data_IF_927836365923
#
_entry.id   IF_927836365923
#
_cell.length_a   1.000
_cell.length_b   1.000
_cell.length_c   1.000
_cell.angle_alpha   90.00
_cell.angle_beta   90.00
_cell.angle_gamma   90.00
#
_symmetry.space_group_name_H-M   'P 1'
#
loop_
_entity.id
_entity.type
_entity.pdbx_description
1 polymer ?
#
# COMPACT_ATOMS: atom_id res chain seq x y z
N UNK A 1 3.59 -6.51 -34.49
CA UNK A 1 3.62 -7.44 -34.19
C UNK A 1 5.09 -7.44 -32.77
N UNK A 2 4.83 -6.80 -31.89
CA UNK A 2 5.63 -6.88 -30.73
C UNK A 2 5.55 -8.05 -29.66
N UNK A 3 6.37 -8.66 -29.47
CA UNK A 3 6.05 -9.77 -29.09
C UNK A 3 6.54 -9.64 -27.62
N UNK A 4 5.34 -9.85 -26.94
CA UNK A 4 5.52 -9.97 -25.25
C UNK A 4 5.99 -11.24 -24.52
N UNK A 5 7.41 -10.67 -24.42
CA UNK A 5 8.08 -11.74 -23.23
C UNK A 5 7.30 -12.22 -22.08
N UNK A 6 6.88 -12.99 -21.61
CA UNK A 6 6.62 -13.91 -20.46
C UNK A 6 7.94 -13.84 -19.73
N UNK A 7 7.00 -13.12 -18.75
CA UNK A 7 8.13 -13.36 -17.01
C UNK A 7 7.82 -14.74 -16.53
N UNK A 8 8.77 -15.63 -16.96
CA UNK A 8 8.30 -17.14 -15.93
C UNK A 8 7.74 -17.09 -14.71
N UNK A 9 7.14 -17.80 -14.53
CA UNK A 9 6.98 -18.43 -13.08
C UNK A 9 7.59 -19.10 -12.77
N UNK A 10 8.34 -18.35 -11.59
CA UNK A 10 8.88 -19.22 -10.45
C UNK A 10 9.00 -18.45 -8.89
N UNK A 11 7.65 -18.47 -8.91
CA UNK A 11 6.68 -17.76 -7.63
C UNK A 11 7.74 -18.93 -6.42
N UNK A 12 8.43 -18.89 -5.93
CA UNK A 12 9.32 -19.19 -4.52
C UNK A 12 8.24 -18.47 -3.85
N UNK A 13 7.66 -19.28 -2.88
CA UNK A 13 6.47 -19.36 -1.76
C UNK A 13 7.30 -18.91 -0.65
N UNK A 14 8.02 -17.79 -1.01
CA UNK A 14 8.28 -16.68 -0.07
C UNK A 14 7.05 -16.73 1.47
N UNK A 15 7.24 -17.17 2.42
CA UNK A 15 6.00 -16.65 3.82
C UNK A 15 6.98 -15.25 3.96
N UNK A 16 6.38 -14.54 3.87
CA UNK A 16 6.31 -12.70 4.40
C UNK A 16 6.22 -12.94 5.48
N UNK A 17 6.31 -12.69 6.71
CA UNK A 17 6.20 -12.46 8.09
C UNK A 17 5.22 -10.66 8.11
N UNK A 18 5.80 -9.83 6.93
CA UNK A 18 5.05 -8.37 7.59
C UNK A 18 4.79 -8.08 5.73
N UNK A 19 3.31 -7.35 5.69
CA UNK A 19 2.98 -7.08 4.52
C UNK A 19 4.12 -5.87 4.12
N UNK A 20 4.83 -5.48 4.81
CA UNK A 20 5.42 -4.38 4.63
C UNK A 20 7.00 -4.86 4.17
N UNK A 21 7.68 -6.21 4.05
CA UNK A 21 8.87 -7.38 3.10
C UNK A 21 7.91 -7.27 1.79
N UNK A 22 6.52 -8.20 1.98
CA UNK A 22 6.29 -8.02 0.97
C UNK A 22 6.36 -7.18 -0.26
N UNK A 23 5.82 -5.83 -0.04
CA UNK A 23 5.44 -4.67 -0.56
C UNK A 23 7.18 -4.29 -0.54
N UNK A 24 8.55 -4.99 -0.44
CA UNK A 24 9.46 -4.34 -0.71
C UNK A 24 10.09 -4.99 -1.95
N UNK A 25 9.66 -7.06 -1.60
CA UNK A 25 10.10 -7.18 -3.13
C UNK A 25 9.49 -7.55 -4.19
N UNK A 26 8.65 -6.31 -4.05
CA UNK A 26 7.68 -6.20 -5.41
C UNK A 26 8.20 -5.36 -6.80
N UNK A 27 8.31 -5.90 -7.44
CA UNK A 27 9.23 -5.40 -8.82
C UNK A 27 8.01 -3.80 -9.06
N UNK A 28 8.90 -2.74 -9.32
CA UNK A 28 8.54 -1.43 -10.06
C UNK A 28 7.07 -1.42 -10.96
N UNK A 29 7.34 -2.20 -11.81
CA UNK A 29 6.29 -2.54 -13.01
C UNK A 29 4.75 -3.01 -12.21
N UNK A 30 4.86 -4.00 -11.12
CA UNK A 30 3.58 -4.22 -10.44
C UNK A 30 3.50 -3.21 -9.43
N UNK A 31 4.33 -2.38 -8.49
CA UNK A 31 3.94 -0.99 -8.15
C UNK A 31 3.21 -0.42 -8.86
N UNK A 32 3.87 0.15 -9.97
CA UNK A 32 3.10 1.14 -10.49
C UNK A 32 1.98 0.51 -11.28
N UNK A 33 1.23 -0.43 -11.42
CA UNK A 33 0.07 -1.26 -11.66
C UNK A 33 -1.05 -1.07 -10.04
N UNK A 34 -0.19 -1.54 -9.36
CA UNK A 34 -1.28 -1.09 -7.95
C UNK A 34 -1.29 0.58 -7.37
N UNK A 35 -0.48 0.74 -7.95
CA UNK A 35 -0.73 2.75 -7.82
C UNK A 35 -2.10 3.47 -8.74
N UNK A 36 -2.37 2.69 -9.69
CA UNK A 36 -3.23 2.93 -10.66
C UNK A 36 -4.48 2.49 -10.39
N UNK A 37 -5.15 2.13 -9.35
CA UNK A 37 -6.16 2.30 -8.30
C UNK A 37 -6.19 3.39 -7.61
N UNK A 38 -6.98 4.26 -7.42
CA UNK A 38 -6.86 5.06 -6.13
C UNK A 38 -7.32 5.13 -5.12
N UNK A 39 -8.14 3.59 -4.64
CA UNK A 39 -7.80 2.78 -3.15
C UNK A 39 -7.06 2.44 -2.90
N UNK A 40 -6.23 1.76 -3.33
CA UNK A 40 -5.01 0.91 -3.29
C UNK A 40 -3.88 2.38 -2.67
N UNK A 41 -3.99 2.91 -3.64
CA UNK A 41 -2.68 3.70 -3.22
C UNK A 41 -3.13 4.91 -1.73
N UNK A 42 -4.39 5.04 -1.63
CA UNK A 42 -4.84 5.22 -0.85
C UNK A 42 -4.76 3.92 1.07
N UNK A 43 -5.23 3.09 0.78
CA UNK A 43 -4.49 2.46 1.20
C UNK A 43 -3.29 2.23 1.65
N UNK A 44 -2.32 2.17 0.94
CA UNK A 44 -0.88 2.54 1.02
C UNK A 44 -0.25 3.41 1.74
N UNK A 45 -1.24 4.69 1.45
CA UNK A 45 -0.93 5.90 2.46
C UNK A 45 -1.07 6.05 3.92
N UNK A 46 -2.21 5.37 4.34
CA UNK A 46 -2.53 5.07 5.33
C UNK A 46 -1.66 4.10 6.28
N UNK A 47 -0.94 3.23 5.20
CA UNK A 47 0.14 1.86 5.98
C UNK A 47 1.12 2.59 6.13
N UNK A 48 1.72 3.73 6.09
CA UNK A 48 3.18 4.37 5.59
C UNK A 48 3.38 5.29 7.44
N UNK A 49 4.15 5.36 7.69
CA UNK A 49 4.61 6.23 9.03
C UNK A 49 4.15 7.58 9.28
N UNK A 50 3.76 8.21 10.31
CA UNK A 50 3.32 9.49 10.16
C UNK A 50 3.84 10.86 9.49
N UNK A 51 5.52 10.36 9.39
CA UNK A 51 5.89 11.58 8.89
C UNK A 51 6.27 11.16 7.49
N UNK A 52 6.21 10.24 7.00
CA UNK A 52 5.81 9.91 5.27
C UNK A 52 4.93 10.36 4.81
N UNK A 53 3.84 10.16 5.55
CA UNK A 53 2.48 10.41 5.23
C UNK A 53 2.36 12.24 4.97
N UNK A 54 3.27 12.65 6.16
CA UNK A 54 3.33 14.27 5.98
C UNK A 54 3.75 14.87 5.04
N UNK A 55 5.00 13.82 4.50
CA UNK A 55 5.98 14.64 3.13
C UNK A 55 5.00 14.23 1.77
N UNK A 56 4.65 13.28 1.95
CA UNK A 56 3.62 12.52 0.59
C UNK A 56 2.78 13.62 0.81
N UNK A 57 1.85 14.08 1.64
CA UNK A 57 0.90 15.38 1.05
C UNK A 57 1.26 16.58 1.13
N UNK A 58 2.78 17.05 1.47
CA UNK A 58 3.39 18.38 0.96
C UNK A 58 4.21 18.10 -0.51
N UNK A 59 4.09 17.07 -1.07
CA UNK A 59 4.86 16.75 -2.38
C UNK A 59 3.63 16.76 -3.12
N UNK A 60 2.38 16.26 -2.64
CA UNK A 60 1.20 15.90 -3.37
C UNK A 60 0.73 17.50 -3.99
N UNK A 61 0.95 18.61 -3.07
CA UNK A 61 0.64 20.08 -3.52
C UNK A 61 1.47 20.57 -4.70
N UNK A 62 2.56 20.05 -3.98
CA UNK A 62 4.24 20.46 -4.96
C UNK A 62 4.40 19.73 -6.62
N UNK A 63 3.71 20.33 -7.76
CA UNK A 63 3.90 20.07 -8.75
C UNK A 63 5.62 19.89 -9.26
N UNK A 64 6.42 21.22 -8.72
CA UNK A 64 7.95 21.03 -8.81
C UNK A 64 8.71 19.77 -8.01
N UNK A 65 9.47 19.60 -9.00
CA UNK A 65 10.59 18.92 -8.33
C UNK A 65 11.32 19.75 -6.86
N UNK A 66 11.54 19.29 -5.88
CA UNK A 66 12.00 19.97 -4.40
C UNK A 66 13.80 19.24 -4.24
N UNK A 67 14.32 20.26 -3.61
CA UNK A 67 15.75 20.13 -3.06
C UNK A 67 15.49 19.36 -1.84
N UNK A 68 16.01 18.02 -1.61
CA UNK A 68 16.05 17.52 -0.10
C UNK A 68 16.54 18.57 0.76
N UNK A 69 17.42 19.26 0.74
CA UNK A 69 17.61 20.28 1.78
C UNK A 69 16.34 21.14 2.18
N UNK A 70 15.53 21.80 1.50
CA UNK A 70 14.33 22.46 1.56
C UNK A 70 13.52 21.86 2.69
N UNK A 71 13.19 20.41 2.12
CA UNK A 71 12.43 19.18 2.99
C UNK A 71 13.22 19.22 4.47
N UNK A 72 14.53 18.97 5.08
CA UNK A 72 15.03 18.64 6.08
C UNK A 72 14.69 20.32 6.57
N UNK A 73 14.87 21.19 6.10
CA UNK A 73 14.77 22.43 7.05
C UNK A 73 13.02 23.00 7.60
N UNK A 74 12.04 21.89 6.59
CA UNK A 74 10.58 21.83 7.25
C UNK A 74 10.60 21.04 8.76
N UNK A 75 11.89 20.20 9.07
CA UNK A 75 11.96 19.27 10.17
C UNK A 75 12.52 20.00 11.01
N UNK A 76 11.77 19.30 12.97
CA UNK A 76 12.67 20.01 13.87
C UNK A 76 13.97 19.81 13.41
N UNK A 77 15.10 20.62 14.51
CA UNK A 77 16.78 20.81 14.71
C UNK A 77 17.16 19.60 15.44
N UNK A 78 16.31 18.45 16.16
CA UNK A 78 16.06 17.43 16.80
C UNK A 78 17.26 16.20 15.86
N UNK A 79 17.84 15.89 16.67
CA UNK A 79 18.79 14.76 16.30
C UNK A 79 17.55 13.39 15.84
N UNK A 80 16.82 13.06 17.02
CA UNK A 80 15.80 11.97 16.98
C UNK A 80 14.78 12.06 15.43
N UNK A 81 14.39 13.24 15.36
CA UNK A 81 13.60 13.88 14.29
C UNK A 81 14.41 13.80 12.72
N UNK A 82 15.32 14.54 12.62
CA UNK A 82 16.04 13.70 11.41
C UNK A 82 16.95 12.13 10.90
N UNK A 83 16.98 11.51 12.28
CA UNK A 83 16.71 10.03 12.01
C UNK A 83 14.90 9.57 11.31
N UNK A 84 14.47 9.98 12.00
CA UNK A 84 12.69 9.35 11.39
C UNK A 84 12.42 9.94 9.97
N UNK A 85 12.90 11.64 9.16
CA UNK A 85 13.07 11.57 8.14
C UNK A 85 13.67 10.69 7.14
N UNK A 86 15.13 10.29 7.86
CA UNK A 86 15.77 9.39 6.67
C UNK A 86 15.24 8.35 6.41
N UNK A 87 14.58 7.29 7.86
CA UNK A 87 14.36 6.37 7.71
C UNK A 87 12.52 6.47 6.70
N UNK A 88 11.95 7.74 6.76
CA UNK A 88 10.83 7.76 6.07
C UNK A 88 10.84 8.17 4.45
N UNK A 89 12.00 8.65 4.20
CA UNK A 89 12.83 8.76 2.99
C UNK A 89 13.07 7.42 1.95
N UNK A 90 13.67 6.85 2.94
CA UNK A 90 14.42 5.23 2.56
C UNK A 90 13.14 4.27 2.23
N UNK A 91 12.02 4.31 3.01
CA UNK A 91 10.83 3.88 2.70
C UNK A 91 9.80 4.03 1.47
N UNK A 92 9.90 5.64 1.60
CA UNK A 92 9.36 6.08 0.19
C UNK A 92 9.97 5.87 -0.98
N UNK A 93 11.16 5.25 -0.89
CA UNK A 93 12.18 5.41 -2.35
C UNK A 93 11.52 3.50 -2.38
N UNK A 94 11.84 3.06 -1.13
CA UNK A 94 11.60 1.60 -1.57
C UNK A 94 10.23 1.37 -1.70
N UNK A 95 9.21 2.05 -1.60
CA UNK A 95 8.12 1.95 -2.44
C UNK A 95 7.64 2.47 -3.77
N UNK A 96 9.05 3.38 -4.60
CA UNK A 96 8.63 3.92 -5.42
C UNK A 96 8.01 5.30 -5.67
N UNK A 97 7.79 5.41 -4.78
CA UNK A 97 6.21 6.71 -4.75
C UNK A 97 7.55 7.85 -5.10
N UNK A 98 8.80 7.70 -4.49
CA UNK A 98 9.54 9.58 -4.65
C UNK A 98 10.73 8.61 -5.15
N UNK A 99 11.17 9.27 -6.33
CA UNK A 99 12.79 9.22 -6.89
C UNK A 99 13.84 10.64 -6.51
N UNK A 100 14.77 9.65 -6.12
CA UNK A 100 15.82 11.22 -5.85
C UNK A 100 16.58 11.14 -7.30
N UNK A 101 16.92 12.64 -8.04
CA UNK A 101 17.70 12.53 -8.90
C UNK A 101 18.64 14.04 -8.26
N UNK A 102 19.92 13.63 -9.45
CA UNK A 102 21.17 14.46 -9.29
C UNK A 102 22.35 14.23 -7.85
N UNK A 103 23.29 15.06 -7.78
CA UNK A 103 24.26 14.62 -7.03
C UNK A 103 23.81 14.88 -5.46
N UNK A 104 24.42 14.32 -4.51
CA UNK A 104 24.33 15.02 -3.31
C UNK A 104 25.66 16.35 -2.90
N UNK A 105 24.42 17.51 -2.61
CA UNK A 105 23.84 18.63 -2.04
C UNK A 105 22.73 18.37 -2.65
N UNK A 106 22.56 18.67 -3.81
CA UNK A 106 21.60 19.42 -4.23
C UNK A 106 20.45 18.08 -5.24
N UNK A 107 20.44 17.13 -4.40
CA UNK A 107 19.50 15.75 -4.64
C UNK A 107 17.63 16.31 -4.59
N UNK A 108 17.44 16.76 -5.86
CA UNK A 108 15.99 16.73 -6.02
C UNK A 108 15.00 15.38 -5.83
N UNK A 109 14.15 15.67 -5.40
CA UNK A 109 13.01 14.68 -4.76
C UNK A 109 11.83 14.83 -6.13
N UNK A 110 11.84 13.88 -6.48
CA UNK A 110 10.30 14.01 -7.27
C UNK A 110 9.57 12.52 -7.40
N UNK A 111 8.17 12.92 -7.32
CA UNK A 111 7.35 11.84 -6.67
C UNK A 111 6.41 11.13 -8.04
N UNK A 112 6.35 10.14 -8.38
CA UNK A 112 5.79 9.67 -9.38
C UNK A 112 4.50 10.18 -9.91
N UNK A 113 4.51 10.69 -10.93
CA UNK A 113 2.82 10.84 -11.59
C UNK A 113 1.93 10.07 -11.30
N UNK A 114 2.01 8.84 -11.68
CA UNK A 114 0.92 8.16 -11.49
C UNK A 114 -0.26 8.25 -9.85
N UNK A 115 1.02 8.06 -9.19
CA UNK A 115 1.04 7.92 -7.88
C UNK A 115 0.01 9.50 -7.25
N UNK A 116 0.57 10.65 -7.74
CA UNK A 116 0.48 11.85 -7.68
C UNK A 116 -1.31 11.77 -8.00
N UNK A 117 -1.89 11.10 -9.48
CA UNK A 117 -2.77 11.59 -9.99
C UNK A 117 -3.69 10.40 -9.43
N UNK A 118 -3.84 9.20 -8.83
CA UNK A 118 -4.51 8.63 -8.10
C UNK A 118 -4.51 8.57 -6.74
N UNK A 119 -3.94 9.38 -6.16
CA UNK A 119 -3.78 10.00 -5.08
C UNK A 119 -4.75 11.18 -4.81
N UNK A 120 -4.48 11.98 -5.62
CA UNK A 120 -5.24 13.40 -5.69
C UNK A 120 -6.53 12.99 -6.18
N UNK A 121 -6.99 11.90 -7.33
CA UNK A 121 -8.26 11.53 -7.09
C UNK A 121 -9.13 10.36 -5.76
N UNK A 122 -7.96 10.18 -5.45
CA UNK A 122 -8.96 9.36 -3.91
C UNK A 122 -8.92 10.43 -3.23
N UNK A 123 -8.39 11.12 -2.86
CA UNK A 123 -8.45 12.43 -2.16
C UNK A 123 -9.74 13.10 -2.50
N UNK A 124 -10.52 13.69 -3.59
CA UNK A 124 -10.79 14.52 -4.18
C UNK A 124 -12.42 13.56 -4.29
N UNK A 125 -12.23 12.01 -3.80
CA UNK A 125 -13.12 11.35 -4.42
C UNK A 125 -13.87 10.98 -5.97
N UNK A 126 -12.99 11.91 -6.50
CA UNK A 126 -13.84 12.57 -8.14
C UNK A 126 -12.98 11.26 -8.38
N UNK A 127 -13.79 10.54 -9.95
CA UNK A 127 -13.41 9.80 -10.89
C UNK A 127 -14.36 8.98 -11.20
N UNK A 128 -14.58 7.73 -12.71
CA UNK A 128 -15.32 7.12 -13.09
C UNK A 128 -14.92 5.72 -12.21
N UNK A 129 -13.71 5.58 -11.20
CA UNK A 129 -13.31 4.21 -10.41
C UNK A 129 -14.69 4.64 -9.13
N UNK A 130 -15.61 3.50 -9.42
CA UNK A 130 -16.18 2.63 -7.89
C UNK A 130 -15.65 1.73 -7.31
N UNK A 131 -13.77 2.68 -6.69
CA UNK A 131 -13.11 1.87 -6.12
C UNK A 131 -13.74 2.08 -4.43
N UNK A 132 -14.45 2.61 -4.13
CA UNK A 132 -15.24 3.21 -3.16
C UNK A 132 -16.57 2.29 -3.26
N UNK A 133 -16.80 1.57 -2.02
CA UNK A 133 -18.58 0.74 -1.92
C UNK A 133 -19.53 1.46 -2.33
N UNK A 134 -20.16 0.91 -3.57
CA UNK A 134 -21.39 1.83 -3.35
C UNK A 134 -22.11 1.23 -2.71
N UNK A 135 -23.16 2.27 -2.33
CA UNK A 135 -24.29 2.05 -1.05
C UNK A 135 -25.31 1.28 -1.84
N UNK A 136 -25.96 0.30 -1.40
CA UNK A 136 -26.97 -0.61 -2.35
C UNK A 136 -28.24 0.47 -1.70
N UNK A 137 -28.98 1.16 -2.90
CA UNK A 137 -30.17 1.67 -2.85
C UNK A 137 -31.40 0.99 -3.10
N UNK A 138 -31.40 -0.51 -2.86
CA UNK A 138 -32.29 -1.48 -2.61
C UNK A 138 -32.92 -1.59 -1.41
N UNK A 139 -34.23 -1.16 -1.29
CA UNK A 139 -34.83 -1.25 0.10
C UNK A 139 -34.34 -2.98 1.11
N UNK A 140 -33.53 -2.73 1.87
CA UNK A 140 -33.39 -4.13 2.41
C UNK A 140 -34.05 -4.53 3.34
N UNK A 141 -34.99 -5.88 2.99
CA UNK A 141 -35.91 -6.55 3.17
C UNK A 141 -35.43 -7.90 4.08
N UNK A 142 -33.90 -7.62 4.34
CA UNK A 142 -33.11 -8.40 5.35
C UNK A 142 -32.45 -7.30 6.66
N UNK A 143 -32.50 -6.44 6.43
CA UNK A 143 -31.67 -5.30 7.13
C UNK A 143 -32.61 -5.46 9.17
N UNK A 144 -33.74 -5.93 9.27
CA UNK A 144 -34.13 -5.96 10.54
C UNK A 144 -33.90 -7.14 11.08
N UNK A 145 -33.32 -8.10 10.43
CA UNK A 145 -33.16 -9.12 11.16
C UNK A 145 -31.97 -10.74 10.49
N UNK A 146 -31.15 -9.55 10.32
CA UNK A 146 -29.59 -9.64 10.24
C UNK A 146 -28.31 -8.72 11.07
N UNK A 147 -28.94 -8.82 11.99
CA UNK A 147 -27.96 -7.64 12.95
C UNK A 147 -26.50 -8.40 12.93
N UNK A 148 -25.79 -7.63 13.24
CA UNK A 148 -23.91 -7.85 13.25
C UNK A 148 -23.82 -9.12 13.93
N UNK A 149 -24.25 -9.69 15.06
CA UNK A 149 -24.22 -11.11 15.63
C UNK A 149 -24.22 -12.11 14.40
N UNK A 150 -25.19 -12.26 13.45
CA UNK A 150 -25.28 -12.89 12.29
C UNK A 150 -24.13 -12.72 10.98
N UNK A 151 -23.72 -11.84 10.95
CA UNK A 151 -22.03 -11.75 10.28
C UNK A 151 -21.10 -12.46 11.06
N UNK A 152 -21.07 -11.65 12.31
CA UNK A 152 -20.08 -12.61 12.96
C UNK A 152 -20.09 -13.75 13.12
N UNK A 153 -21.08 -14.74 13.04
CA UNK A 153 -21.15 -15.95 12.98
C UNK A 153 -20.84 -16.82 11.46
N UNK A 154 -21.22 -15.90 10.65
CA UNK A 154 -21.02 -16.41 9.27
C UNK A 154 -19.83 -16.28 9.50
N UNK A 155 -19.52 -15.52 9.49
CA UNK A 155 -17.79 -14.92 9.25
C UNK A 155 -16.67 -16.32 9.91
N UNK A 156 -17.36 -16.33 11.22
CA UNK A 156 -16.77 -17.20 12.22
C UNK A 156 -16.50 -18.54 11.72
N UNK A 157 -17.88 -18.94 10.92
CA UNK A 157 -17.71 -20.25 10.75
C UNK A 157 -17.41 -20.81 9.40
N UNK A 158 -17.19 -19.68 8.51
CA UNK A 158 -16.34 -19.68 7.16
C UNK A 158 -14.77 -20.03 7.55
N UNK A 159 -14.03 -19.03 8.33
CA UNK A 159 -12.70 -19.55 8.64
C UNK A 159 -12.32 -20.28 9.57
N UNK A 160 -13.30 -21.08 10.64
CA UNK A 160 -12.90 -22.63 11.51
C UNK A 160 -12.57 -23.50 11.07
N UNK A 161 -13.33 -23.94 9.44
CA UNK A 161 -12.68 -24.57 8.90
C UNK A 161 -11.54 -25.17 7.89
N UNK A 162 -11.39 -23.94 7.54
CA UNK A 162 -9.89 -23.29 6.82
C UNK A 162 -8.87 -23.82 7.65
N UNK A 163 -8.96 -23.02 8.74
CA UNK A 163 -8.25 -22.87 10.16
C UNK A 163 -8.20 -24.38 11.10
N UNK A 164 -9.23 -25.41 10.84
CA UNK A 164 -9.01 -26.60 11.16
C UNK A 164 -8.42 -27.35 10.50
N UNK A 165 -8.86 -27.59 9.01
CA UNK A 165 -8.11 -28.07 8.05
C UNK A 165 -6.71 -28.03 8.02
N UNK A 166 -6.39 -27.11 8.17
CA UNK A 166 -4.35 -26.70 8.01
C UNK A 166 -3.96 -27.14 9.36
N UNK A 167 -4.97 -27.13 10.46
CA UNK A 167 -4.28 -27.11 11.71
C UNK A 167 -4.22 -29.37 11.88
N UNK A 168 -5.31 -30.00 11.14
CA UNK A 168 -5.10 -31.10 10.83
C UNK A 168 -4.29 -31.62 9.89
N UNK A 169 -3.97 -31.30 9.02
CA UNK A 169 -3.33 -31.79 7.47
C UNK A 169 -1.75 -31.32 8.40
N UNK A 170 -1.12 -30.54 9.08
CA UNK A 170 -0.51 -30.59 9.75
C UNK A 170 -0.12 -31.88 10.82
N UNK A 171 -1.08 -31.87 11.20
CA UNK A 171 -0.89 -32.93 12.17
C UNK A 171 -0.60 -34.58 12.21
N UNK A 172 -1.33 -34.61 10.77
CA UNK A 172 -1.15 -35.76 9.72
C UNK A 172 0.06 -36.27 8.93
N UNK A 173 0.50 -35.25 8.95
CA UNK A 173 1.92 -35.31 7.91
C UNK A 173 3.25 -35.45 9.18
N UNK A 174 3.07 -34.78 10.23
CA UNK A 174 4.21 -35.60 11.43
C UNK A 174 3.43 -36.36 11.86
N UNK A 175 2.55 -37.16 12.06
CA UNK A 175 2.61 -38.46 12.29
C UNK A 175 2.33 -39.60 11.63
N UNK A 176 2.60 -39.62 10.19
CA UNK A 176 2.65 -40.64 9.15
C UNK A 176 4.63 -40.06 8.67
N UNK A 177 5.27 -39.64 9.50
CA UNK A 177 6.98 -39.35 9.10
C UNK A 177 7.20 -40.59 10.56
#
# INVERSE_FOLDING_TARGET
MATAAAADGEDSRRAYDSLDDFLNDLPKATLSRLYSTPSSALALFRLLPALARQLITHLLFLDTAIERTELEAWIAPAASARNAFETALGRLEALWIVSKSGPTPSTKLTMSDQFRTSMRRALTGGGTHRSFGVPCDTPDSMMVLSGMPRLNRAASSSWRPTTGYMRTQVIHCVSLC
#
